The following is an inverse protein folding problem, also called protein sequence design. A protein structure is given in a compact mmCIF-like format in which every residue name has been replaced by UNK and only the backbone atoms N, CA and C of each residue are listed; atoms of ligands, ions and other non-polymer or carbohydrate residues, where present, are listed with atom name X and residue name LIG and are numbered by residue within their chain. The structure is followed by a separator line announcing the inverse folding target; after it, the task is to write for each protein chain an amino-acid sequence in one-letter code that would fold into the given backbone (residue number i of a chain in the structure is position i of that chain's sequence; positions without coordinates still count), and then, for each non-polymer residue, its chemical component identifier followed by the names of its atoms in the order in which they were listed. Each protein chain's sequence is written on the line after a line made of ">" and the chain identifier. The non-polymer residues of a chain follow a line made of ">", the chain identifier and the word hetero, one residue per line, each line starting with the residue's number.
data_IF_958702863642
#
_entry.id   IF_958702863642
#
_cell.length_a   1.000
_cell.length_b   1.000
_cell.length_c   1.000
_cell.angle_alpha   90.00
_cell.angle_beta   90.00
_cell.angle_gamma   90.00
#
_symmetry.space_group_name_H-M   'P 1'
#
loop_
_entity.id
_entity.type
_entity.pdbx_description
1 polymer ?
#
# COMPACT_ATOMS: atom_id res chain seq x y z
N UNK A 1 -19.16 1.09 -13.13
CA UNK A 1 -18.12 1.28 -11.91
C UNK A 1 -18.08 2.25 -10.77
N UNK A 2 -19.31 3.00 -10.17
CA UNK A 2 -19.10 3.32 -8.70
C UNK A 2 -19.67 2.38 -8.24
N UNK A 3 -20.16 1.16 -7.77
CA UNK A 3 -20.14 -0.13 -7.25
C UNK A 3 -18.86 -0.62 -7.27
N UNK A 4 -17.91 -0.52 -7.75
CA UNK A 4 -16.52 -0.96 -7.52
C UNK A 4 -15.64 -0.41 -6.44
N UNK A 5 -16.15 0.78 -6.33
CA UNK A 5 -15.48 2.31 -5.37
C UNK A 5 -15.49 1.94 -3.97
N UNK A 6 -14.57 1.44 -3.42
CA UNK A 6 -14.97 1.67 -1.84
C UNK A 6 -14.02 2.86 -1.13
N UNK A 7 -14.41 3.41 -0.60
CA UNK A 7 -14.27 4.49 0.79
C UNK A 7 -14.02 3.91 1.87
N UNK A 8 -12.71 4.14 1.94
CA UNK A 8 -11.78 3.60 3.28
C UNK A 8 -11.38 4.44 4.09
N UNK A 9 -12.07 5.05 5.48
CA UNK A 9 -11.68 5.81 6.83
C UNK A 9 -10.94 5.31 7.57
N UNK A 10 -9.53 6.00 8.02
CA UNK A 10 -8.57 5.26 8.72
C UNK A 10 -9.14 6.31 10.18
N UNK A 11 -9.14 5.55 11.01
CA UNK A 11 -9.46 5.80 12.36
C UNK A 11 -9.79 7.13 12.62
N UNK A 12 -10.94 7.24 11.92
CA UNK A 12 -11.79 8.37 11.82
C UNK A 12 -12.21 9.31 13.54
N UNK A 13 -12.52 10.48 13.90
CA UNK A 13 -12.45 10.31 15.35
C UNK A 13 -13.77 11.31 15.67
N UNK A 14 -14.20 12.14 14.43
CA UNK A 14 -15.67 12.64 14.65
C UNK A 14 -16.73 11.64 14.04
N UNK A 15 -17.85 11.52 14.53
CA UNK A 15 -18.73 10.54 14.08
C UNK A 15 -19.47 11.49 13.24
N UNK A 16 -19.79 12.88 13.41
CA UNK A 16 -20.45 13.72 12.51
C UNK A 16 -19.29 13.22 10.94
N UNK A 17 -18.52 13.69 10.89
CA UNK A 17 -17.89 13.66 9.71
C UNK A 17 -17.70 12.33 8.88
N UNK A 18 -18.45 10.78 9.60
CA UNK A 18 -18.55 9.64 8.78
C UNK A 18 -19.82 9.94 8.00
N UNK A 19 -20.97 10.68 9.25
CA UNK A 19 -22.17 11.30 8.37
C UNK A 19 -21.83 11.96 7.58
N UNK A 20 -21.22 12.55 7.32
CA UNK A 20 -20.82 13.86 6.70
C UNK A 20 -20.62 13.04 5.07
N UNK A 21 -19.36 12.20 5.19
CA UNK A 21 -18.78 11.64 4.10
C UNK A 21 -19.95 10.41 3.71
N UNK A 22 -20.69 9.59 4.36
CA UNK A 22 -21.62 9.04 3.73
C UNK A 22 -22.79 9.59 2.33
N UNK A 23 -23.31 11.13 3.54
CA UNK A 23 -23.84 11.63 2.78
C UNK A 23 -23.02 11.95 1.52
N UNK A 24 -21.52 12.68 1.04
CA UNK A 24 -21.04 12.96 -0.08
C UNK A 24 -20.85 11.59 -1.07
N UNK A 25 -20.92 10.71 -0.80
CA UNK A 25 -20.76 9.45 -1.08
C UNK A 25 -21.80 9.17 -1.83
N UNK A 26 -23.44 9.36 -1.17
CA UNK A 26 -24.68 9.14 -1.61
C UNK A 26 -24.97 10.36 -2.94
N UNK A 27 -24.03 11.22 -2.33
CA UNK A 27 -24.73 12.37 -3.60
C UNK A 27 -24.11 12.22 -5.11
N UNK A 28 -23.05 11.27 -5.00
CA UNK A 28 -22.03 11.27 -5.90
C UNK A 28 -22.37 9.60 -6.59
N UNK A 29 -23.08 8.74 -5.70
CA UNK A 29 -23.76 7.69 -6.36
C UNK A 29 -22.62 6.15 -5.90
N UNK A 30 -21.70 6.76 -5.05
CA UNK A 30 -20.52 5.67 -4.12
C UNK A 30 -21.54 4.97 -3.01
N UNK A 31 -21.34 3.81 -2.81
CA UNK A 31 -21.75 3.04 -1.61
C UNK A 31 -21.37 2.60 -0.77
N UNK A 32 -20.35 1.71 -1.06
CA UNK A 32 -19.23 0.91 -0.35
C UNK A 32 -18.46 1.75 0.59
N UNK A 33 -18.74 1.74 1.89
CA UNK A 33 -18.06 2.61 3.28
C UNK A 33 -17.28 1.54 3.67
N UNK A 34 -16.09 1.50 4.52
CA UNK A 34 -15.03 0.60 4.90
C UNK A 34 -14.62 1.84 6.29
N UNK A 35 -14.89 1.11 7.72
CA UNK A 35 -14.36 1.81 8.37
C UNK A 35 -12.66 1.35 9.11
N UNK A 36 -12.06 1.62 9.20
CA UNK A 36 -10.49 1.22 9.99
C UNK A 36 -10.62 1.52 11.16
N UNK A 37 -10.41 0.85 12.14
CA UNK A 37 -10.38 1.18 13.72
C UNK A 37 -11.03 2.74 13.89
N UNK A 38 -12.16 2.80 14.00
CA UNK A 38 -12.70 4.39 13.99
C UNK A 38 -12.78 4.14 15.82
N UNK A 39 -11.90 5.60 15.98
CA UNK A 39 -12.21 6.11 17.27
C UNK A 39 -14.16 6.77 17.44
N UNK A 40 -14.99 7.22 16.42
CA UNK A 40 -15.74 7.26 16.33
C UNK A 40 -16.79 6.43 16.60
N UNK A 41 -17.87 6.33 17.12
CA UNK A 41 -19.35 5.62 17.08
C UNK A 41 -20.04 5.82 16.21
N UNK A 42 -21.03 5.17 15.20
CA UNK A 42 -21.91 5.37 14.77
C UNK A 42 -23.17 5.80 15.37
N UNK A 43 -23.60 7.33 15.90
CA UNK A 43 -24.27 7.38 16.92
C UNK A 43 -25.48 8.48 16.09
N UNK A 44 -26.22 9.28 16.71
CA UNK A 44 -27.19 10.27 16.15
C UNK A 44 -26.52 11.15 15.80
N UNK A 45 -25.37 11.41 16.15
CA UNK A 45 -24.98 12.98 14.90
C UNK A 45 -24.57 12.36 13.97
N UNK A 46 -23.62 11.11 13.62
CA UNK A 46 -23.23 10.13 12.23
C UNK A 46 -24.83 10.92 11.01
N UNK A 47 -26.02 9.95 12.04
CA UNK A 47 -27.53 9.68 10.88
C UNK A 47 -27.40 11.25 10.75
N UNK A 48 -27.79 12.42 11.92
CA UNK A 48 -28.15 13.59 11.08
C UNK A 48 -26.92 13.75 10.45
N UNK A 49 -26.15 13.86 10.19
CA UNK A 49 -24.99 14.16 9.38
C UNK A 49 -25.17 14.16 7.55
N UNK A 50 -25.42 12.36 7.68
CA UNK A 50 -25.66 11.52 6.59
C UNK A 50 -27.28 11.88 6.12
N UNK A 51 -28.00 12.77 6.91
CA UNK A 51 -29.38 13.40 6.03
C UNK A 51 -29.81 12.74 5.06
N UNK A 52 -30.22 11.75 5.08
CA UNK A 52 -30.61 10.76 4.59
C UNK A 52 -29.94 9.53 3.45
N UNK A 53 -28.35 9.14 4.07
CA UNK A 53 -27.38 8.60 3.68
C UNK A 53 -27.43 7.41 4.54
N UNK A 54 -28.75 7.43 5.50
CA UNK A 54 -28.20 6.21 6.71
C UNK A 54 -27.97 4.28 6.08
N UNK A 55 -28.36 4.40 4.76
CA UNK A 55 -28.13 3.06 4.61
C UNK A 55 -26.44 3.11 4.34
N UNK A 56 -25.75 3.75 3.89
CA UNK A 56 -24.28 3.70 4.06
C UNK A 56 -23.91 3.51 5.40
N UNK A 57 -24.05 4.07 6.03
CA UNK A 57 -23.88 4.20 7.49
C UNK A 57 -24.07 2.41 8.01
N UNK A 58 -25.60 2.08 7.55
CA UNK A 58 -26.28 0.68 8.23
C UNK A 58 -25.39 -0.63 7.25
N UNK A 59 -24.98 -0.52 6.22
CA UNK A 59 -24.02 -1.29 5.57
C UNK A 59 -22.18 -0.94 5.56
N UNK A 60 -22.43 -0.35 6.26
CA UNK A 60 -20.73 0.25 6.63
C UNK A 60 -19.92 -1.27 7.03
N UNK A 61 -18.48 -1.54 6.37
CA UNK A 61 -18.43 -2.58 7.16
C UNK A 61 -16.92 -1.81 8.11
N UNK A 62 -17.07 -2.49 9.62
CA UNK A 62 -15.77 -1.87 10.55
C UNK A 62 -14.69 -2.99 10.29
N UNK A 63 -13.61 -2.41 10.20
CA UNK A 63 -12.45 -3.49 10.19
C UNK A 63 -11.74 -3.12 10.79
N UNK A 64 -10.43 -4.00 11.60
CA UNK A 64 -9.63 -3.81 12.75
C UNK A 64 -8.56 -3.29 11.96
N UNK A 65 -8.12 -3.30 10.41
CA UNK A 65 -6.37 -2.84 10.03
C UNK A 65 -6.80 -2.19 8.46
N UNK A 66 -5.75 -2.09 8.25
CA UNK A 66 -6.16 -1.39 6.74
C UNK A 66 -5.75 -2.13 5.42
N UNK A 67 -5.34 -3.28 5.97
CA UNK A 67 -5.32 -4.77 5.11
C UNK A 67 -6.03 -5.17 4.99
N UNK A 68 -7.20 -5.69 5.98
CA UNK A 68 -8.77 -5.80 5.89
C UNK A 68 -9.16 -5.41 5.15
N UNK A 69 -9.06 -3.91 5.17
CA UNK A 69 -10.24 -2.75 4.06
C UNK A 69 -10.00 -2.48 2.86
N UNK A 70 -9.34 -2.72 2.47
CA UNK A 70 -8.21 -2.73 1.18
C UNK A 70 -8.28 -4.82 0.60
N UNK A 71 -8.82 -5.50 0.74
CA UNK A 71 -8.91 -6.82 0.58
C UNK A 71 -9.74 -6.86 -0.72
N UNK A 72 -8.68 -7.57 -1.98
CA UNK A 72 -9.48 -7.87 -2.98
C UNK A 72 -9.42 -6.33 -3.86
N UNK A 73 -9.37 -5.45 -3.30
CA UNK A 73 -9.01 -4.18 -3.96
C UNK A 73 -7.91 -4.41 -4.96
N UNK A 74 -7.60 -4.43 -6.53
CA UNK A 74 -6.38 -4.28 -7.43
C UNK A 74 -5.74 -2.85 -7.40
N UNK A 75 -6.88 -1.96 -7.16
CA UNK A 75 -5.55 -0.62 -7.33
C UNK A 75 -6.34 0.13 -5.44
N UNK A 76 -5.08 0.59 -5.20
CA UNK A 76 -5.19 1.39 -3.68
C UNK A 76 -4.97 3.05 -3.65
N UNK A 77 -5.32 3.76 -3.80
CA UNK A 77 -4.75 4.85 -3.69
C UNK A 77 -5.10 5.85 -2.03
N UNK A 78 -4.11 6.47 -1.71
CA UNK A 78 -4.08 6.97 -0.43
C UNK A 78 -4.15 8.59 -0.32
N UNK A 79 -5.08 8.99 0.45
CA UNK A 79 -4.85 10.90 0.16
C UNK A 79 -3.54 11.17 0.77
N UNK A 80 -3.27 12.38 0.33
CA UNK A 80 -2.02 13.25 0.76
C UNK A 80 -2.18 14.17 0.59
N UNK A 81 -2.12 14.98 1.97
CA UNK A 81 -1.67 16.41 1.55
C UNK A 81 -0.62 17.19 1.73
N UNK A 82 0.79 16.65 1.03
CA UNK A 82 2.08 17.04 0.72
C UNK A 82 2.86 16.20 0.39
N UNK A 83 3.91 16.22 -0.36
CA UNK A 83 5.53 15.38 -1.04
C UNK A 83 6.26 15.22 0.69
N UNK A 84 6.23 13.84 0.94
CA UNK A 84 6.87 13.63 1.73
C UNK A 84 8.82 13.36 1.20
N UNK A 85 9.66 12.94 2.70
CA UNK A 85 11.11 12.90 1.90
C UNK A 85 11.32 11.87 1.20
N UNK A 86 9.86 11.07 0.40
CA UNK A 86 9.94 10.10 -0.75
C UNK A 86 9.36 10.21 -1.79
N UNK A 87 9.76 10.78 -3.33
CA UNK A 87 8.44 11.16 -4.40
C UNK A 87 7.94 10.02 -4.83
N UNK A 88 6.82 10.10 -4.03
CA UNK A 88 5.66 8.94 -4.30
C UNK A 88 4.88 9.32 -5.43
N UNK A 89 4.17 8.46 -6.31
CA UNK A 89 3.36 8.53 -7.44
C UNK A 89 2.13 9.67 -7.33
N UNK A 90 2.25 10.73 -7.62
CA UNK A 90 1.05 11.81 -7.34
C UNK A 90 0.34 12.04 -8.11
N UNK A 91 -0.70 11.83 -7.97
CA UNK A 91 -1.96 12.28 -9.14
C UNK A 91 -2.64 13.24 -8.44
N UNK A 92 -3.46 14.11 -9.23
CA UNK A 92 -4.64 14.87 -9.13
C UNK A 92 -5.90 14.25 -9.01
N UNK A 93 -6.61 14.67 -8.46
CA UNK A 93 -8.19 14.13 -8.52
C UNK A 93 -8.67 13.77 -9.74
N UNK A 94 -8.65 14.52 -10.93
CA UNK A 94 -8.78 14.00 -11.92
C UNK A 94 -8.53 12.70 -12.63
N UNK A 95 -6.91 12.92 -12.55
CA UNK A 95 -5.97 11.91 -12.73
C UNK A 95 -6.71 10.32 -12.27
N UNK A 96 -6.87 10.77 -10.47
CA UNK A 96 -7.71 9.59 -9.92
C UNK A 96 -8.50 9.03 -10.37
N UNK A 97 -10.09 9.57 -10.97
CA UNK A 97 -11.06 9.25 -11.10
C UNK A 97 -10.45 8.43 -12.82
N UNK A 98 -10.01 9.06 -13.64
CA UNK A 98 -9.37 8.25 -14.87
C UNK A 98 -8.61 6.98 -15.00
N UNK A 99 -7.68 7.03 -13.26
CA UNK A 99 -7.24 5.60 -13.17
C UNK A 99 -7.81 4.90 -12.80
N UNK A 100 -9.10 4.95 -11.39
CA UNK A 100 -10.23 4.23 -11.11
C UNK A 100 -10.87 3.41 -12.14
N UNK A 101 -11.26 4.20 -12.93
CA UNK A 101 -12.26 3.81 -14.04
C UNK A 101 -11.43 2.79 -15.14
N UNK A 102 -9.83 3.01 -15.45
CA UNK A 102 -9.37 1.92 -16.42
C UNK A 102 -9.04 0.70 -15.24
N UNK A 103 -8.75 0.84 -13.77
CA UNK A 103 -8.63 -0.19 -13.24
C UNK A 103 -9.86 -1.51 -12.88
N UNK A 104 -11.15 -0.51 -13.03
CA UNK A 104 -12.49 -1.01 -12.96
C UNK A 104 -12.60 -1.71 -14.53
N UNK A 105 -12.21 -0.78 -15.48
CA UNK A 105 -12.91 -1.48 -16.53
C UNK A 105 -12.07 -2.44 -17.12
N UNK A 106 -11.02 -2.71 -16.11
CA UNK A 106 -10.01 -4.22 -16.34
C UNK A 106 -10.38 -5.32 -14.67
N UNK A 107 -11.98 -5.41 -14.72
CA UNK A 107 -12.55 -6.33 -13.41
C UNK A 107 -11.61 -5.74 -11.88
N UNK A 108 -11.60 -4.56 -11.97
CA UNK A 108 -10.80 -4.74 -10.41
C UNK A 108 -11.76 -3.23 -9.53
N UNK A 109 -11.68 -3.92 -8.22
CA UNK A 109 -12.50 -3.16 -7.29
C UNK A 109 -11.35 -1.83 -6.94
N UNK A 110 -11.43 -0.95 -6.41
CA UNK A 110 -10.70 0.51 -6.17
C UNK A 110 -11.07 1.35 -5.11
N UNK A 111 -10.28 1.06 -3.92
CA UNK A 111 -9.91 1.33 -2.54
C UNK A 111 -9.34 3.27 -2.83
N UNK A 112 -10.37 3.88 -2.07
CA UNK A 112 -9.56 5.35 -2.19
C UNK A 112 -9.83 5.71 -0.29
N UNK A 113 -8.54 5.48 0.06
CA UNK A 113 -8.12 5.89 1.72
C UNK A 113 -8.00 6.93 2.12
N UNK A 114 -8.62 7.22 2.95
CA UNK A 114 -8.74 8.56 3.93
C UNK A 114 -8.04 8.25 5.25
N UNK A 115 -7.00 9.64 5.55
CA UNK A 115 -6.81 9.31 6.80
C UNK A 115 -7.43 10.23 8.00
N UNK A 116 -6.29 10.31 9.07
CA UNK A 116 -7.58 10.89 10.39
C UNK A 116 -7.34 12.82 10.00
N UNK A 117 -8.21 12.82 10.86
CA UNK A 117 -8.55 14.22 10.13
C UNK A 117 -7.52 15.36 11.07
N UNK A 118 -6.54 15.03 12.09
CA UNK A 118 -5.27 15.85 12.51
C UNK A 118 -3.94 15.54 12.22
N UNK A 119 -3.64 14.25 11.24
CA UNK A 119 -2.39 13.87 10.88
C UNK A 119 -2.41 13.10 9.40
N UNK A 120 -3.70 13.17 9.14
CA UNK A 120 -4.01 11.98 7.86
C UNK A 120 -3.53 10.49 7.92
N UNK A 121 -2.84 10.14 6.96
CA UNK A 121 -2.39 8.71 6.78
C UNK A 121 -1.15 8.46 6.96
N UNK A 122 -0.33 7.17 8.28
CA UNK A 122 0.87 6.93 8.16
C UNK A 122 1.61 6.82 7.24
N UNK A 123 2.78 6.91 7.66
CA UNK A 123 3.80 6.37 6.62
C UNK A 123 3.56 4.70 6.12
N UNK A 124 3.56 4.07 6.97
CA UNK A 124 3.00 2.50 6.71
C UNK A 124 1.88 2.43 5.61
N UNK A 125 0.67 3.18 6.40
CA UNK A 125 -0.82 2.83 5.70
C UNK A 125 -0.12 3.73 3.91
N UNK A 126 0.45 5.01 4.10
CA UNK A 126 0.11 4.92 2.38
C UNK A 126 1.58 4.52 1.91
N UNK A 127 2.72 3.34 2.44
CA UNK A 127 3.61 2.44 1.75
C UNK A 127 2.46 1.17 1.13
N UNK A 128 1.36 0.95 1.61
CA UNK A 128 0.48 -0.17 1.22
C UNK A 128 -0.34 0.61 0.09
N UNK A 129 -0.37 1.60 -0.09
CA UNK A 129 -1.37 2.18 -1.56
C UNK A 129 -0.25 2.12 -2.59
N UNK A 130 -1.29 1.82 -3.35
CA UNK A 130 -0.64 1.71 -4.88
C UNK A 130 -0.26 3.18 -5.80
N UNK A 131 -0.73 3.81 -5.29
CA UNK A 131 -0.48 5.69 -5.48
C UNK A 131 -1.30 6.52 -4.86
N UNK A 132 -0.99 7.91 -4.71
CA UNK A 132 -1.12 8.68 -3.72
C UNK A 132 -2.08 10.16 -3.98
N UNK A 133 -3.33 10.46 -3.78
CA UNK A 133 -4.02 11.53 -4.50
C UNK A 133 -3.80 12.80 -3.93
N UNK A 134 -3.26 14.02 -4.11
CA UNK A 134 -3.39 15.17 -4.10
C UNK A 134 -4.11 15.86 -4.31
N UNK A 135 -5.68 16.45 -3.15
CA UNK A 135 -6.35 17.51 -4.17
C UNK A 135 -5.76 18.88 -4.14
N UNK A 136 -5.52 19.39 -4.95
CA UNK A 136 -4.73 21.17 -5.20
C UNK A 136 -5.89 22.10 -4.10
N UNK A 137 -5.44 22.04 -2.86
CA UNK A 137 -5.61 23.66 -2.14
C UNK A 137 -4.88 24.69 -1.79
N UNK A 138 -5.24 25.25 -0.98
CA UNK A 138 -4.55 26.78 -1.32
C UNK A 138 -3.22 26.55 -0.29
N UNK A 139 -1.66 26.63 -1.02
CA UNK A 139 -0.72 26.63 -0.32
C UNK A 139 -0.59 26.88 1.37
N UNK A 140 -1.42 28.14 1.63
CA UNK A 140 -1.19 28.72 3.03
C UNK A 140 -1.93 27.72 4.03
N UNK A 141 -3.30 27.41 3.29
CA UNK A 141 -4.19 26.36 4.29
C UNK A 141 -4.99 24.94 3.05
N UNK A 142 -3.87 23.77 3.53
CA UNK A 142 -3.71 23.12 2.75
C UNK A 142 -4.78 21.64 3.01
N UNK A 143 -5.41 22.03 4.20
CA UNK A 143 -5.71 20.72 5.09
C UNK A 143 -7.36 21.00 5.24
N UNK A 144 -8.07 20.37 4.08
CA UNK A 144 -8.73 19.80 3.89
C UNK A 144 -9.86 18.97 5.42
N UNK A 145 -11.22 19.29 5.16
CA UNK A 145 -12.15 18.27 6.30
C UNK A 145 -12.16 17.08 5.31
N UNK A 146 -12.32 16.24 6.25
CA UNK A 146 -12.15 14.39 5.74
C UNK A 146 -13.39 14.33 4.99
N UNK A 147 -14.95 14.66 4.57
CA UNK A 147 -16.10 14.80 4.32
C UNK A 147 -15.75 15.50 3.17
N UNK A 148 -15.10 16.67 3.05
CA UNK A 148 -15.10 17.65 2.23
C UNK A 148 -13.84 16.89 0.90
N UNK A 149 -12.94 16.04 1.20
CA UNK A 149 -11.84 15.53 0.90
C UNK A 149 -12.52 14.04 -0.37
N UNK A 150 -13.10 13.63 0.82
CA UNK A 150 -14.05 12.53 0.15
C UNK A 150 -15.36 13.65 -0.85
N UNK A 151 -15.77 14.54 -0.68
CA UNK A 151 -17.04 14.67 -1.72
C UNK A 151 -15.98 15.08 -2.91
N UNK A 152 -14.92 15.65 -2.88
CA UNK A 152 -14.37 15.88 -4.18
C UNK A 152 -14.00 14.78 -5.10
N UNK A 153 -13.19 13.56 -4.40
CA UNK A 153 -13.05 12.25 -5.23
C UNK A 153 -14.47 11.55 -5.18
N UNK A 154 -14.99 11.46 -4.60
CA UNK A 154 -16.75 10.93 -5.31
C UNK A 154 -16.59 12.09 -6.06
N UNK A 155 -16.50 13.33 -6.27
CA UNK A 155 -17.12 13.74 -7.48
C UNK A 155 -16.66 13.44 -8.78
N UNK A 156 -14.98 13.36 -8.63
CA UNK A 156 -13.89 13.40 -9.81
C UNK A 156 -14.05 11.31 -10.09
N UNK A 157 -14.85 10.66 -9.02
CA UNK A 157 -15.09 9.36 -9.57
C UNK A 157 -16.67 9.14 -10.62
N UNK A 158 -17.51 9.99 -9.84
CA UNK A 158 -18.83 10.17 -11.00
C UNK A 158 -18.66 11.07 -12.55
N UNK A 159 -17.65 12.20 -12.33
CA UNK A 159 -17.15 12.76 -13.33
C UNK A 159 -16.79 11.62 -14.63
N UNK A 160 -15.85 10.66 -14.15
CA UNK A 160 -15.10 9.77 -14.82
C UNK A 160 -16.47 8.43 -15.21
N UNK A 161 -17.11 8.01 -14.05
CA UNK A 161 -18.08 7.26 -14.80
C UNK A 161 -19.09 7.78 -16.00
N UNK A 162 -19.37 9.25 -15.50
CA UNK A 162 -20.50 9.95 -16.94
C UNK A 162 -19.49 9.91 -18.25
N UNK A 163 -18.08 10.18 -18.27
CA UNK A 163 -17.47 10.38 -19.38
C UNK A 163 -18.05 9.28 -20.23
N UNK A 164 -18.72 9.29 -21.27
CA UNK A 164 -18.71 8.05 -22.31
C UNK A 164 -17.99 7.75 -22.68
N UNK A 165 -17.33 6.18 -23.33
CA UNK A 165 -16.62 5.98 -24.13
C UNK A 165 -16.48 6.27 -25.89
N UNK A 166 -16.63 7.94 -25.66
CA UNK A 166 -16.62 8.62 -26.95
C UNK A 166 -15.17 8.96 -27.15
N UNK A 167 -14.24 7.94 -26.98
CA UNK A 167 -13.18 8.30 -27.85
C UNK A 167 -12.57 6.70 -28.36
N UNK A 168 -13.64 6.36 -29.04
CA UNK A 168 -13.67 5.75 -30.76
C UNK A 168 -13.15 6.89 -31.56
N UNK A 169 -11.59 7.23 -31.76
CA UNK A 169 -10.88 7.63 -32.99
C UNK A 169 -11.11 9.23 -32.83
N UNK A 170 -9.65 9.42 -32.65
CA UNK A 170 -8.81 10.61 -33.15
C UNK A 170 -8.68 11.61 -31.78
N UNK A 171 -7.72 11.34 -30.80
CA UNK A 171 -7.22 12.61 -30.64
C UNK A 171 -5.57 11.70 -29.63
N UNK A 172 -4.56 12.54 -30.82
CA UNK A 172 -3.50 12.62 -30.80
C UNK A 172 -2.69 13.41 -29.64
N UNK A 173 -3.29 13.25 -28.54
CA UNK A 173 -2.46 13.66 -27.43
C UNK A 173 -2.01 12.75 -26.27
N UNK A 174 -1.56 12.29 -26.40
CA UNK A 174 -0.73 11.19 -25.22
C UNK A 174 -0.48 12.07 -23.84
N UNK A 175 -1.68 11.98 -23.12
CA UNK A 175 -1.36 12.92 -21.71
C UNK A 175 -1.30 11.86 -21.00
N UNK A 176 -0.30 11.27 -20.31
CA UNK A 176 -0.11 10.38 -19.49
C UNK A 176 -0.89 8.95 -19.12
N UNK A 177 -1.06 8.16 -19.95
CA UNK A 177 -1.54 6.75 -19.91
C UNK A 177 -0.74 6.09 -18.84
N UNK A 178 -0.89 5.91 -17.78
CA UNK A 178 -0.06 4.99 -17.05
C UNK A 178 -0.14 3.87 -17.02
N UNK A 179 0.95 3.15 -17.16
CA UNK A 179 1.01 1.87 -17.81
C UNK A 179 0.94 1.23 -18.95
N UNK A 180 1.28 -0.11 -19.86
CA UNK A 180 1.16 -0.77 -20.62
C UNK A 180 -0.50 -1.27 -20.21
N UNK A 181 -1.16 -1.76 -21.55
CA UNK A 181 -2.46 -2.06 -21.67
C UNK A 181 -1.62 -3.68 -21.28
N UNK A 182 -2.84 -4.20 -20.00
CA UNK A 182 -2.45 -5.36 -19.27
C UNK A 182 -2.98 -6.50 -20.10
N UNK A 183 -2.33 -7.53 -20.08
CA UNK A 183 -2.23 -8.75 -20.65
C UNK A 183 -2.86 -10.02 -19.68
N UNK A 184 -3.05 -9.17 -18.26
CA UNK A 184 -3.03 -10.10 -16.91
C UNK A 184 -4.07 -9.42 -16.21
N UNK A 185 -5.48 -9.95 -15.40
CA UNK A 185 -5.55 -9.17 -14.21
C UNK A 185 -4.07 -8.49 -12.58
N UNK A 186 -4.76 -7.06 -12.60
CA UNK A 186 -3.75 -6.82 -11.94
C UNK A 186 -3.45 -7.74 -10.79
N UNK A 187 -2.38 -7.79 -10.19
CA UNK A 187 -2.14 -8.19 -8.93
C UNK A 187 -3.04 -7.79 -7.70
N UNK A 188 -3.98 -8.95 -6.98
CA UNK A 188 -4.78 -8.07 -5.70
C UNK A 188 -3.62 -7.43 -4.52
N UNK A 189 -4.18 -6.44 -3.73
CA UNK A 189 -2.79 -6.30 -2.92
C UNK A 189 -2.70 -7.12 -2.11
N UNK A 190 -3.19 -8.05 -1.31
CA UNK A 190 -3.01 -8.79 -0.65
C UNK A 190 -1.62 -9.84 -1.44
N UNK A 191 -1.55 -9.95 -2.33
CA UNK A 191 -0.32 -11.12 -3.02
C UNK A 191 0.75 -9.87 -3.49
N UNK A 192 0.46 -9.12 -3.69
CA UNK A 192 1.69 -7.71 -3.52
C UNK A 192 2.12 -7.57 -2.26
N UNK A 193 1.74 -7.42 -1.33
CA UNK A 193 1.86 -7.25 0.21
C UNK A 193 3.51 -8.70 0.31
N UNK A 194 2.32 -9.98 0.31
CA UNK A 194 3.18 -11.21 0.04
C UNK A 194 4.68 -11.16 -0.63
N UNK A 195 4.70 -10.66 -1.74
CA UNK A 195 5.65 -10.56 -2.82
C UNK A 195 6.85 -9.63 -1.65
N UNK A 196 6.19 -8.16 -1.11
CA UNK A 196 7.56 -7.26 -0.43
C UNK A 196 7.56 -8.49 0.78
N UNK A 197 6.78 -9.15 1.68
CA UNK A 197 7.60 -9.53 2.60
C UNK A 197 8.20 -10.73 2.30
N UNK A 198 8.02 -11.40 1.23
CA UNK A 198 9.21 -12.39 0.08
C UNK A 198 10.28 -11.75 0.26
N UNK A 199 10.47 -10.60 -0.53
CA UNK A 199 11.55 -9.85 -1.35
C UNK A 199 12.46 -9.35 -0.05
N UNK A 200 11.56 -8.70 1.15
CA UNK A 200 11.99 -8.77 2.68
C UNK A 200 13.26 -10.09 2.75
N UNK A 201 12.46 -11.17 3.31
CA UNK A 201 13.06 -12.36 3.86
C UNK A 201 14.40 -12.61 2.80
N UNK A 202 13.89 -13.02 1.54
CA UNK A 202 14.97 -12.92 0.77
C UNK A 202 16.14 -12.04 0.63
N UNK A 203 16.24 -10.94 0.88
CA UNK A 203 16.87 -9.47 1.19
C UNK A 203 18.17 -9.99 2.34
N UNK A 204 17.44 -10.18 3.43
CA UNK A 204 17.83 -11.03 4.91
C UNK A 204 18.66 -11.99 4.17
N UNK A 205 18.23 -13.02 3.98
CA UNK A 205 18.71 -14.31 3.55
C UNK A 205 20.19 -13.89 2.80
N UNK A 206 20.40 -13.68 1.74
CA UNK A 206 21.50 -12.81 0.92
C UNK A 206 22.48 -12.08 1.43
N UNK A 207 22.03 -11.45 3.16
CA UNK A 207 22.78 -10.24 3.44
C UNK A 207 23.13 -9.43 3.06
N UNK A 208 22.06 -8.81 2.42
CA UNK A 208 21.65 -7.62 1.54
C UNK A 208 21.20 -6.58 2.86
N UNK A 209 20.32 -7.16 3.33
CA UNK A 209 19.14 -6.11 3.81
C UNK A 209 19.86 -6.40 6.07
N UNK A 210 20.22 -5.74 6.07
CA UNK A 210 20.47 -5.72 7.78
C UNK A 210 19.43 -5.48 8.44
N UNK A 211 18.45 -7.00 9.57
CA UNK A 211 17.29 -6.36 9.95
C UNK A 211 17.60 -5.43 10.95
N UNK A 212 18.43 -5.16 11.64
CA UNK A 212 19.02 -4.24 12.81
C UNK A 212 19.06 -3.08 11.97
N UNK A 213 19.53 -2.56 11.22
CA UNK A 213 19.37 -1.47 10.42
C UNK A 213 19.06 -1.01 8.64
N UNK A 214 17.76 -1.38 8.82
CA UNK A 214 17.02 -1.50 7.31
C UNK A 214 16.87 -0.21 6.26
N UNK A 215 17.01 0.83 7.54
CA UNK A 215 17.23 2.27 6.51
C UNK A 215 16.01 2.37 6.37
N UNK A 216 15.83 3.04 4.29
CA UNK A 216 15.20 3.24 3.87
C UNK A 216 14.76 2.26 2.59
N UNK A 217 15.42 1.37 2.85
CA UNK A 217 15.75 0.07 1.47
C UNK A 217 14.13 -0.73 0.82
N UNK A 218 13.37 -0.52 1.70
CA UNK A 218 12.02 -1.61 1.50
C UNK A 218 11.10 -0.69 0.85
N UNK A 219 11.27 0.74 1.72
CA UNK A 219 10.15 1.83 1.30
C UNK A 219 10.43 2.38 -0.52
N UNK A 220 11.98 2.22 -0.53
CA UNK A 220 12.29 2.72 -2.27
C UNK A 220 11.94 1.65 -3.03
N UNK A 221 12.38 0.41 -2.67
CA UNK A 221 11.68 -1.15 -3.39
C UNK A 221 10.01 -1.03 -3.35
N UNK A 222 8.81 -0.70 -2.49
CA UNK A 222 7.72 -0.93 -2.47
C UNK A 222 7.40 0.09 -3.75
N UNK A 223 7.98 1.49 -3.30
CA UNK A 223 7.51 2.48 -4.64
C UNK A 223 8.19 2.30 -5.74
N UNK A 224 8.87 1.53 -6.00
CA UNK A 224 9.97 1.29 -7.23
C UNK A 224 9.01 0.40 -8.46
N UNK A 225 8.21 -0.67 -7.41
CA UNK A 225 7.39 -1.93 -8.00
C UNK A 225 5.84 -1.08 -7.58
N UNK A 226 5.25 -0.70 -6.85
CA UNK A 226 4.01 -0.02 -6.82
C UNK A 226 3.64 1.00 -8.07
N UNK A 227 5.27 1.39 -8.79
CA UNK A 227 4.68 2.60 -10.06
C UNK A 227 4.25 1.40 -11.31
N UNK A 228 4.95 0.53 -11.36
CA UNK A 228 4.48 -0.68 -12.59
C UNK A 228 3.30 -1.43 -12.36
N UNK A 229 2.55 -1.14 -11.16
CA UNK A 229 0.95 -1.69 -10.89
C UNK A 229 1.21 -3.32 -11.66
N UNK A 230 1.77 -3.80 -10.64
CA UNK A 230 1.96 -5.52 -11.05
C UNK A 230 0.86 -6.36 -11.47
N UNK A 231 0.69 -7.25 -12.15
CA UNK A 231 -0.13 -8.03 -12.75
C UNK A 231 -0.14 -9.10 -11.58
N UNK A 232 -1.06 -10.52 -11.81
CA UNK A 232 -0.59 -11.63 -11.09
C UNK A 232 0.28 -12.66 -11.43
N UNK A 233 0.74 -12.88 -13.09
CA UNK A 233 1.86 -13.37 -13.64
C UNK A 233 3.16 -12.83 -13.18
N UNK A 234 3.49 -11.53 -12.92
CA UNK A 234 4.59 -10.87 -12.39
C UNK A 234 4.77 -11.05 -11.42
N UNK A 235 3.82 -10.77 -10.16
CA UNK A 235 4.05 -11.19 -8.96
C UNK A 235 4.81 -12.29 -8.55
N UNK A 236 3.99 -13.86 -9.40
CA UNK A 236 4.21 -15.21 -9.37
C UNK A 236 5.71 -15.01 -10.20
N UNK A 237 6.00 -14.54 -11.20
CA UNK A 237 7.25 -14.75 -11.65
C UNK A 237 8.54 -13.98 -10.22
N UNK A 238 8.14 -12.87 -9.97
CA UNK A 238 9.06 -11.97 -8.94
C UNK A 238 8.99 -13.21 -7.46
N UNK A 239 8.23 -13.72 -7.45
CA UNK A 239 8.16 -14.66 -5.66
C UNK A 239 8.81 -15.85 -6.33
N UNK A 240 8.60 -16.75 -7.75
CA UNK A 240 9.69 -17.69 -8.06
C UNK A 240 10.99 -17.53 -8.55
N UNK A 241 11.13 -16.26 -8.67
CA UNK A 241 13.14 -15.77 -8.53
C UNK A 241 13.75 -15.41 -7.45
N UNK A 242 12.84 -14.89 -6.11
CA UNK A 242 13.24 -14.75 -4.91
C UNK A 242 13.25 -16.39 -4.32
N UNK A 243 12.18 -17.08 -4.66
CA UNK A 243 12.75 -18.72 -4.11
C UNK A 243 13.67 -19.62 -4.42
N UNK A 244 14.22 -19.24 -5.84
CA UNK A 244 14.98 -19.77 -6.60
C UNK A 244 16.25 -19.37 -5.66
N UNK A 245 16.67 -17.97 -5.38
CA UNK A 245 17.56 -17.23 -4.72
C UNK A 245 17.90 -17.61 -3.27
N UNK A 246 16.52 -17.89 -2.49
CA UNK A 246 16.44 -18.16 -0.87
C UNK A 246 17.09 -19.73 -1.22
N UNK A 247 16.72 -21.03 -2.46
CA UNK A 247 17.33 -21.90 -2.05
C UNK A 247 18.97 -21.95 -1.99
N UNK A 248 19.47 -20.86 -2.94
CA UNK A 248 20.85 -21.09 -3.11
C UNK A 248 21.53 -20.03 -2.31
N UNK A 249 20.71 -19.28 -1.70
CA UNK A 249 21.12 -18.43 -0.02
C UNK A 249 21.46 -19.38 1.23
N UNK A 250 20.68 -20.31 1.18
CA UNK A 250 20.45 -21.59 2.21
C UNK A 250 21.42 -22.56 2.03
N UNK A 251 22.02 -22.93 1.08
CA UNK A 251 23.18 -23.66 1.10
C UNK A 251 24.72 -23.17 0.93
N UNK A 252 25.13 -21.56 0.83
CA UNK A 252 25.96 -20.97 0.79
C UNK A 252 25.75 -20.55 2.57
N UNK A 253 25.01 -20.11 3.02
CA UNK A 253 24.98 -20.07 4.55
C UNK A 253 25.18 -21.36 5.62
N UNK A 254 24.84 -22.23 4.85
CA UNK A 254 24.76 -23.51 5.54
C UNK A 254 26.58 -23.61 5.22
N UNK A 255 26.81 -23.66 4.72
CA UNK A 255 28.72 -24.27 4.00
C UNK A 255 29.39 -22.88 4.94
N UNK A 256 29.06 -21.53 5.26
CA UNK A 256 29.79 -20.58 5.73
C UNK A 256 29.78 -20.97 7.49
N UNK A 257 28.48 -21.35 7.53
CA UNK A 257 28.24 -22.13 8.69
C UNK A 257 29.62 -23.53 9.30
N UNK A 258 29.33 -24.08 8.21
CA UNK A 258 30.82 -25.46 8.94
C UNK A 258 31.85 -24.43 8.23
N UNK A 259 32.24 -23.75 7.33
CA UNK A 259 33.84 -23.45 7.83
C UNK A 259 33.97 -22.76 8.79
N UNK A 260 33.07 -21.71 9.52
CA UNK A 260 33.28 -20.95 10.94
C UNK A 260 33.36 -21.71 12.12
N UNK A 261 32.45 -23.03 12.05
CA UNK A 261 32.78 -24.07 12.82
C UNK A 261 33.94 -25.03 13.16
N UNK A 262 34.41 -25.10 11.94
CA UNK A 262 35.55 -25.53 11.56
C UNK A 262 36.63 -25.15 12.08
N UNK A 263 36.73 -23.57 11.94
CA UNK A 263 37.93 -22.50 11.73
C UNK A 263 37.98 -22.31 13.36
N UNK A 264 36.84 -22.17 13.74
CA UNK A 264 37.16 -22.18 15.29
C UNK A 264 37.56 -23.49 16.25
N UNK A 265 37.10 -24.51 15.74
CA UNK A 265 37.97 -25.85 16.21
C UNK A 265 39.36 -25.74 15.89
N UNK A 266 39.76 -25.20 14.84
CA UNK A 266 41.33 -25.42 14.90
C UNK A 266 41.79 -24.52 15.55
N UNK A 267 41.77 -23.53 16.18
CA UNK A 267 42.50 -22.67 16.93
C UNK A 267 42.67 -22.99 18.34
N UNK A 268 40.97 -23.69 18.87
CA UNK A 268 41.00 -23.88 19.93
C UNK A 268 42.08 -25.26 20.46
N UNK A 269 41.88 -26.28 19.13
CA UNK A 269 43.35 -27.66 19.20
C UNK A 269 45.04 -26.65 19.15
N UNK A 270 45.05 -25.39 18.61
CA UNK A 270 46.09 -24.82 18.25
C UNK A 270 46.59 -24.03 19.86
N UNK A 271 45.61 -23.54 20.19
CA UNK A 271 45.79 -22.98 22.26
C UNK A 271 46.06 -24.35 23.13
N UNK A 272 45.09 -25.23 23.10
CA UNK A 272 45.59 -26.41 24.13
C UNK A 272 47.08 -26.98 23.55
N UNK A 273 47.52 -26.98 22.28
CA UNK A 273 49.05 -27.29 22.19
C UNK A 273 50.17 -26.23 22.77
N UNK A 274 50.00 -25.05 23.03
CA UNK A 274 50.51 -24.54 22.88
C UNK A 274 50.60 -24.03 25.43
N UNK A 275 50.05 -24.67 25.54
CA UNK A 275 50.27 -24.62 27.16
C UNK A 275 50.71 -25.78 27.51
N UNK A 276 50.39 -27.30 26.68
CA UNK A 276 51.25 -28.26 26.51
C UNK A 276 52.72 -28.67 26.71
N UNK A 277 53.24 -27.15 26.19
CA UNK A 277 54.55 -26.73 25.91
C UNK A 277 55.30 -26.10 26.60
N UNK A 278 54.55 -25.23 27.41
CA UNK A 278 55.41 -24.19 28.83
C UNK A 278 55.48 -25.44 30.16
N UNK A 279 54.90 -25.97 30.14
CA UNK A 279 55.62 -27.09 31.35
C UNK A 279 56.48 -28.19 31.28
N UNK A 280 56.56 -28.08 30.22
CA UNK A 280 57.80 -28.99 29.88
C UNK A 280 59.41 -28.31 29.92
N UNK A 281 59.49 -27.18 30.06
CA UNK A 281 61.04 -26.36 30.01
C UNK A 281 61.11 -25.96 31.60
N UNK A 282 60.30 -26.52 32.53
CA UNK A 282 60.97 -26.52 33.59
C UNK A 282 61.42 -27.64 34.61
N UNK A 283 62.04 -28.50 33.71
CA UNK A 283 62.60 -29.46 34.64
C UNK A 283 64.83 -29.33 34.74
#
# INVERSE_FOLDING_TARGET
>A
MLDQIRIVLVNTTHSGNVGAAARAMKNMGVTQLVLVDPIAEIDGDAIVRASGASEILDSCIIVSSLEEAVAGCGLVIGTSARGRHIPWPLCSPRECGAKAKQAVANNNSVALVFGRESRGLTNDELHRCNAHVHIPTNPDFSSLNIAAAVQVLCYEMRMAALEEDSTNETSTNKVGQWGVEWDYEMAPHGDVERFFDHLKDSLVDIGFLDPNTPKQLMTRLRRMFQRTALDKMEVGMMRGILAAVQRKAKVANEVEGIRSSAGNSTERDASDKNDQNEDNKKG
#
